data_IF_630128536746
#
_entry.id   IF_630128536746
#
_cell.length_a   1.000
_cell.length_b   1.000
_cell.length_c   1.000
_cell.angle_alpha   90.00
_cell.angle_beta   90.00
_cell.angle_gamma   90.00
#
_symmetry.space_group_name_H-M   'P 1'
#
loop_
_entity.id
_entity.type
_entity.pdbx_description
1 polymer ?
#
# COMPACT_ATOMS: atom_id res chain seq x y z
N UNK A 1 15.38 -24.04 10.95
CA UNK A 1 16.26 -24.90 10.63
C UNK A 1 16.06 -24.40 9.02
N UNK A 2 17.31 -24.41 8.66
CA UNK A 2 17.43 -24.54 7.36
C UNK A 2 17.95 -25.38 6.50
N UNK A 3 17.05 -24.79 5.41
CA UNK A 3 17.06 -26.34 4.30
C UNK A 3 18.26 -26.08 3.33
N UNK A 4 18.73 -27.42 2.84
CA UNK A 4 19.06 -27.98 2.03
C UNK A 4 19.38 -26.76 0.84
N UNK A 5 20.12 -26.51 0.27
CA UNK A 5 20.32 -25.62 -1.37
C UNK A 5 20.41 -26.45 -1.71
N UNK A 6 18.83 -26.45 -2.31
CA UNK A 6 18.11 -27.95 -3.51
C UNK A 6 18.81 -26.85 -5.17
N UNK A 7 19.39 -27.79 -5.49
CA UNK A 7 20.00 -27.98 -6.78
C UNK A 7 19.31 -27.59 -7.99
N UNK A 8 18.80 -26.25 -8.01
CA UNK A 8 18.27 -25.73 -9.22
C UNK A 8 19.46 -25.28 -9.95
N UNK A 9 19.09 -26.10 -11.28
CA UNK A 9 20.67 -25.94 -12.73
C UNK A 9 20.26 -24.59 -13.43
N UNK A 10 20.98 -24.61 -14.67
CA UNK A 10 21.23 -23.52 -15.23
C UNK A 10 19.79 -23.54 -15.88
N UNK A 11 19.32 -24.63 -16.60
CA UNK A 11 17.99 -25.03 -17.15
C UNK A 11 16.58 -24.83 -16.40
N UNK A 12 16.96 -24.64 -15.18
CA UNK A 12 15.47 -24.95 -14.62
C UNK A 12 15.47 -23.23 -13.92
N UNK A 13 16.79 -23.25 -14.16
CA UNK A 13 16.89 -20.89 -14.16
C UNK A 13 16.28 -20.37 -15.71
N UNK A 14 16.26 -21.07 -16.47
CA UNK A 14 16.21 -20.43 -17.83
C UNK A 14 14.50 -20.99 -17.78
N UNK A 15 14.12 -21.66 -17.60
CA UNK A 15 12.74 -22.01 -17.71
C UNK A 15 11.99 -21.11 -16.97
N UNK A 16 12.37 -20.79 -15.23
CA UNK A 16 11.41 -20.25 -14.49
C UNK A 16 11.76 -18.55 -14.73
N UNK A 17 12.92 -18.38 -15.47
CA UNK A 17 12.90 -16.61 -15.88
C UNK A 17 11.74 -16.66 -17.44
N UNK A 18 11.39 -17.74 -18.02
CA UNK A 18 10.65 -17.91 -19.20
C UNK A 18 9.31 -17.51 -18.67
N UNK A 19 8.23 -18.40 -17.01
CA UNK A 19 7.62 -18.48 -16.58
C UNK A 19 7.16 -17.08 -15.87
N UNK A 20 8.59 -16.55 -15.37
CA UNK A 20 8.26 -15.20 -14.76
C UNK A 20 7.98 -14.41 -15.29
N UNK A 21 7.97 -14.15 -16.86
CA UNK A 21 7.43 -13.39 -17.80
C UNK A 21 6.15 -13.51 -18.16
N UNK A 22 5.82 -14.73 -18.72
CA UNK A 22 4.68 -15.34 -19.03
C UNK A 22 4.48 -16.92 -18.08
N UNK A 23 3.74 -16.97 -17.10
CA UNK A 23 3.34 -18.29 -16.92
C UNK A 23 2.15 -18.89 -17.44
N UNK A 24 1.82 -18.32 -18.56
CA UNK A 24 0.79 -18.94 -19.61
C UNK A 24 1.42 -19.74 -20.58
N UNK A 25 2.89 -19.73 -21.07
CA UNK A 25 3.47 -20.67 -21.51
C UNK A 25 3.53 -21.86 -21.52
N UNK A 26 3.35 -22.31 -22.77
CA UNK A 26 3.32 -24.19 -22.68
C UNK A 26 4.64 -24.85 -22.92
N UNK A 27 4.60 -26.29 -21.89
CA UNK A 27 5.91 -26.87 -22.12
C UNK A 27 6.46 -26.75 -23.64
N UNK A 28 5.49 -26.55 -24.63
CA UNK A 28 6.29 -26.80 -25.67
C UNK A 28 6.81 -25.78 -26.04
N UNK A 29 6.25 -24.15 -26.05
CA UNK A 29 6.78 -22.96 -26.12
C UNK A 29 7.84 -23.02 -25.50
N UNK A 30 7.81 -22.97 -23.98
CA UNK A 30 9.07 -23.19 -23.69
C UNK A 30 10.43 -23.69 -24.35
N UNK A 31 10.00 -25.07 -24.14
CA UNK A 31 11.25 -26.01 -25.00
C UNK A 31 11.77 -25.91 -26.05
N UNK A 32 11.06 -24.96 -27.45
CA UNK A 32 11.38 -24.29 -28.55
C UNK A 32 12.55 -23.20 -28.34
N UNK A 33 11.85 -22.74 -27.47
CA UNK A 33 12.72 -20.87 -26.95
C UNK A 33 14.28 -21.39 -26.38
N UNK A 34 14.48 -22.64 -25.68
CA UNK A 34 15.40 -22.79 -24.87
C UNK A 34 16.21 -24.77 -25.93
N UNK A 35 15.66 -24.72 -27.09
CA UNK A 35 15.97 -26.31 -27.38
C UNK A 35 16.23 -27.26 -26.89
N UNK A 36 15.22 -27.49 -26.24
CA UNK A 36 15.37 -29.07 -25.43
C UNK A 36 13.60 -29.60 -26.01
N UNK A 37 13.64 -30.49 -25.36
CA UNK A 37 12.49 -31.38 -25.69
C UNK A 37 11.54 -31.11 -24.34
N UNK A 38 10.04 -30.81 -24.97
CA UNK A 38 8.87 -30.26 -24.46
C UNK A 38 8.37 -31.39 -22.74
N UNK A 39 8.85 -32.48 -23.41
CA UNK A 39 8.55 -33.86 -22.34
C UNK A 39 9.96 -33.02 -21.03
N UNK A 40 11.31 -32.99 -21.16
CA UNK A 40 12.25 -32.00 -20.32
C UNK A 40 11.82 -31.03 -19.68
N UNK A 41 10.85 -30.22 -20.79
CA UNK A 41 10.68 -28.49 -19.46
C UNK A 41 9.54 -29.37 -18.73
N UNK A 42 8.34 -30.05 -19.49
CA UNK A 42 7.39 -30.72 -18.32
C UNK A 42 7.79 -31.40 -17.16
N UNK A 43 8.57 -32.37 -16.93
CA UNK A 43 9.45 -32.57 -15.95
C UNK A 43 10.01 -31.88 -15.26
N UNK A 44 11.00 -31.18 -15.53
CA UNK A 44 11.36 -29.86 -14.23
C UNK A 44 10.37 -29.49 -13.73
N UNK A 45 9.59 -28.33 -14.47
CA UNK A 45 8.17 -27.91 -14.03
C UNK A 45 7.65 -29.05 -13.14
N UNK A 46 7.15 -29.80 -13.40
CA UNK A 46 6.65 -30.54 -12.42
C UNK A 46 7.93 -30.88 -10.86
N UNK A 47 8.90 -30.91 -11.30
CA UNK A 47 9.62 -31.48 -10.25
C UNK A 47 9.81 -30.11 -9.04
N UNK A 48 10.07 -28.48 -9.80
CA UNK A 48 10.20 -27.65 -9.27
C UNK A 48 8.87 -27.41 -8.37
N UNK A 49 7.88 -27.64 -8.52
CA UNK A 49 6.45 -27.63 -7.92
C UNK A 49 6.33 -28.28 -7.21
N UNK A 50 6.71 -29.56 -7.14
CA UNK A 50 6.87 -30.72 -6.10
C UNK A 50 7.67 -30.39 -4.81
N UNK A 51 8.66 -29.82 -5.59
CA UNK A 51 10.66 -29.71 -4.58
C UNK A 51 9.90 -28.09 -3.77
N UNK A 52 8.53 -27.10 -4.18
CA UNK A 52 8.23 -26.22 -3.26
C UNK A 52 9.31 -24.38 -4.02
N UNK A 53 9.75 -25.08 -5.20
CA UNK A 53 10.78 -23.97 -5.90
C UNK A 53 9.67 -23.31 -6.86
N UNK A 54 8.68 -23.74 -7.28
CA UNK A 54 7.43 -23.20 -8.11
C UNK A 54 6.29 -23.34 -6.86
N UNK A 55 6.16 -22.00 -6.15
CA UNK A 55 4.85 -22.05 -4.82
C UNK A 55 3.61 -22.04 -5.65
N UNK A 56 3.33 -21.37 -6.81
CA UNK A 56 1.91 -21.22 -7.51
C UNK A 56 1.60 -20.35 -8.38
N UNK A 57 0.78 -20.36 -9.00
CA UNK A 57 0.69 -19.58 -10.17
C UNK A 57 -0.63 -18.42 -9.67
N UNK A 58 -0.38 -17.23 -9.88
CA UNK A 58 -1.06 -15.89 -9.38
C UNK A 58 -1.86 -16.15 -10.82
N UNK A 59 -3.00 -15.32 -10.49
CA UNK A 59 -3.71 -14.53 -11.44
C UNK A 59 -3.93 -12.96 -10.90
N UNK A 60 -4.10 -12.30 -11.35
CA UNK A 60 -4.29 -10.77 -11.72
C UNK A 60 -5.63 -10.50 -12.16
N UNK A 61 -6.08 -9.86 -11.08
CA UNK A 61 -7.49 -9.45 -10.90
C UNK A 61 -7.75 -8.06 -10.93
N UNK A 62 -8.86 -7.86 -11.75
CA UNK A 62 -9.23 -6.49 -11.39
C UNK A 62 -10.60 -6.04 -10.03
N UNK A 63 -10.40 -5.21 -9.68
CA UNK A 63 -11.43 -4.66 -8.29
C UNK A 63 -12.29 -4.97 -8.47
N UNK A 64 -13.67 -4.87 -9.40
CA UNK A 64 -14.93 -5.04 -9.77
C UNK A 64 -14.98 -7.04 -9.33
N UNK A 65 -14.48 -7.53 -9.82
CA UNK A 65 -14.21 -9.06 -9.87
C UNK A 65 -13.27 -9.44 -8.19
N UNK A 66 -12.67 -8.85 -7.61
CA UNK A 66 -12.53 -9.21 -6.58
C UNK A 66 -13.61 -9.20 -5.73
N UNK A 67 -14.09 -7.61 -5.34
CA UNK A 67 -15.09 -7.36 -5.06
C UNK A 67 -16.13 -8.13 -4.74
N UNK A 68 -16.32 -8.85 -5.94
CA UNK A 68 -17.65 -10.18 -5.85
C UNK A 68 -17.27 -11.35 -5.43
N UNK A 69 -16.04 -11.98 -5.19
CA UNK A 69 -15.36 -13.09 -5.05
C UNK A 69 -14.22 -13.20 -3.66
N UNK A 70 -14.26 -12.07 -3.17
CA UNK A 70 -13.55 -11.78 -2.19
C UNK A 70 -14.42 -11.28 -1.18
N UNK A 71 -14.58 -11.90 -0.06
CA UNK A 71 -15.38 -11.08 1.17
C UNK A 71 -14.46 -9.98 2.23
N UNK A 72 -14.65 -9.10 1.58
CA UNK A 72 -13.78 -7.53 2.07
C UNK A 72 -13.80 -7.71 3.19
N UNK A 73 -14.45 -8.15 4.29
CA UNK A 73 -14.14 -9.01 5.67
C UNK A 73 -13.14 -9.34 6.11
N UNK A 74 -12.41 -10.27 5.50
CA UNK A 74 -11.21 -11.05 5.55
C UNK A 74 -9.74 -10.60 4.98
N UNK A 75 -9.97 -9.34 4.47
CA UNK A 75 -8.68 -8.65 4.25
C UNK A 75 -8.50 -7.56 5.61
N UNK A 76 -9.00 -8.05 6.58
CA UNK A 76 -8.92 -7.09 8.17
C UNK A 76 -7.52 -7.83 8.32
N UNK A 77 -6.98 -8.89 8.25
CA UNK A 77 -5.67 -9.52 9.00
C UNK A 77 -4.00 -9.69 8.64
N UNK A 78 -4.04 -8.50 7.98
CA UNK A 78 -2.52 -8.17 7.60
C UNK A 78 -2.06 -7.61 8.96
N UNK A 79 -1.59 -8.31 9.42
CA UNK A 79 -1.43 -7.29 10.84
C UNK A 79 0.25 -7.36 10.69
N UNK A 80 0.90 -5.73 10.31
CA UNK A 80 2.32 -5.51 10.05
C UNK A 80 2.61 -5.70 11.66
N UNK A 81 3.44 -5.66 11.86
CA UNK A 81 3.99 -5.24 13.15
C UNK A 81 4.72 -4.33 13.24
N UNK A 82 5.20 -3.19 13.85
CA UNK A 82 5.98 -1.87 14.22
C UNK A 82 7.68 -2.41 13.60
N UNK A 83 7.96 -3.93 13.88
CA UNK A 83 9.26 -3.99 12.85
C UNK A 83 8.85 -4.29 11.86
N UNK A 84 8.48 -4.60 11.11
CA UNK A 84 7.56 -5.34 9.70
C UNK A 84 7.48 -3.93 8.98
N UNK A 85 6.74 -3.19 9.79
CA UNK A 85 6.77 -1.98 9.17
C UNK A 85 7.96 -1.11 8.78
N UNK A 86 8.71 -0.84 9.81
CA UNK A 86 9.87 -0.48 9.90
C UNK A 86 11.08 -1.12 8.60
N UNK A 87 10.99 -2.45 8.77
CA UNK A 87 11.81 -2.65 7.36
C UNK A 87 11.13 -2.54 6.44
N UNK A 88 9.82 -2.62 5.99
CA UNK A 88 9.55 -2.11 5.11
C UNK A 88 9.53 -0.53 4.44
N UNK A 89 9.65 0.04 5.38
CA UNK A 89 10.01 1.82 5.37
C UNK A 89 11.76 2.00 5.03
N UNK A 90 11.80 1.35 5.35
CA UNK A 90 13.49 1.66 5.14
C UNK A 90 14.20 0.77 3.84
N UNK A 91 13.37 -0.50 3.37
CA UNK A 91 13.75 -0.87 2.09
C UNK A 91 12.44 0.00 1.05
N UNK A 92 12.20 0.64 0.89
CA UNK A 92 11.52 1.52 0.08
C UNK A 92 12.35 2.63 0.39
N UNK A 93 12.91 3.41 1.26
CA UNK A 93 13.87 4.54 1.63
C UNK A 93 14.51 3.62 0.49
N UNK A 94 15.77 2.87 0.90
CA UNK A 94 17.17 2.71 -0.07
C UNK A 94 16.79 2.34 -1.24
N UNK A 95 15.47 1.80 -1.95
CA UNK A 95 15.07 1.73 -3.24
C UNK A 95 14.81 3.36 -4.10
N UNK A 96 14.11 4.29 -3.26
CA UNK A 96 13.39 5.20 -3.98
C UNK A 96 14.00 6.40 -3.01
N UNK A 97 14.22 6.20 -2.34
CA UNK A 97 15.60 7.50 -1.43
C UNK A 97 14.23 8.63 -1.42
N UNK A 98 14.24 9.77 -1.49
CA UNK A 98 13.00 10.56 -1.36
C UNK A 98 11.78 10.53 -2.47
N UNK A 99 11.75 9.52 -3.16
CA UNK A 99 10.74 9.13 -3.93
C UNK A 99 10.10 8.20 -3.04
N UNK A 100 10.56 7.52 -2.02
CA UNK A 100 9.82 6.70 -1.51
C UNK A 100 8.36 7.27 -0.23
N UNK A 101 8.51 8.44 -0.17
CA UNK A 101 7.44 9.94 0.20
C UNK A 101 6.53 9.75 -0.05
N UNK A 102 6.80 10.05 -1.45
CA UNK A 102 5.67 9.84 -2.71
C UNK A 102 4.59 8.83 -2.55
N UNK A 103 5.33 7.06 -2.55
CA UNK A 103 5.24 6.56 -2.91
C UNK A 103 4.32 6.52 -1.20
N UNK A 104 4.70 6.59 -0.11
CA UNK A 104 3.79 6.44 1.22
C UNK A 104 2.64 7.55 1.29
N UNK A 105 3.19 8.71 0.19
CA UNK A 105 1.35 9.50 0.21
C UNK A 105 0.95 9.02 -0.34
N UNK A 106 0.70 8.40 -1.16
CA UNK A 106 -0.34 7.81 -2.48
C UNK A 106 -0.92 6.86 -2.03
N UNK A 107 0.03 5.68 -0.93
CA UNK A 107 -0.42 4.68 -0.46
C UNK A 107 -1.54 4.55 0.60
N UNK A 108 -0.95 6.03 1.41
CA UNK A 108 -1.85 6.04 2.58
C UNK A 108 -2.78 7.19 1.95
N UNK A 109 -3.03 7.55 0.70
CA UNK A 109 -4.46 8.36 0.53
C UNK A 109 -5.64 7.12 -0.30
N UNK A 110 -4.63 6.45 -1.00
CA UNK A 110 -6.02 5.18 -0.81
C UNK A 110 -6.61 4.38 0.28
N UNK A 111 -5.50 4.53 1.52
CA UNK A 111 -6.29 3.56 2.46
C UNK A 111 -7.42 4.83 3.53
N UNK A 112 -7.20 6.18 3.31
CA UNK A 112 -7.26 7.40 3.88
C UNK A 112 -9.15 6.68 2.93
N UNK A 113 -9.08 6.99 1.90
CA UNK A 113 -10.44 6.41 1.22
C UNK A 113 -11.21 5.31 1.36
N UNK A 114 -10.56 3.97 1.86
CA UNK A 114 -11.04 2.80 2.06
C UNK A 114 -11.67 3.38 3.64
N UNK A 115 -10.91 3.84 4.54
CA UNK A 115 -11.06 4.48 5.80
C UNK A 115 -12.12 4.97 6.26
N UNK A 116 -12.38 6.18 5.54
CA UNK A 116 -13.36 7.12 5.91
C UNK A 116 -14.80 6.57 5.45
N UNK A 117 -15.03 5.53 4.62
CA UNK A 117 -16.16 4.71 3.94
C UNK A 117 -17.03 4.74 5.81
N UNK A 118 -15.96 3.73 6.68
CA UNK A 118 -16.62 3.11 7.84
C UNK A 118 -16.87 3.79 8.91
N UNK A 119 -16.64 5.47 8.96
CA UNK A 119 -17.26 6.51 9.57
C UNK A 119 -19.37 6.64 9.27
N UNK A 120 -19.85 5.74 8.70
CA UNK A 120 -20.84 5.63 7.99
C UNK A 120 -21.43 6.88 7.08
N UNK A 121 -23.21 6.74 6.48
CA UNK A 121 -23.34 7.96 5.36
C UNK A 121 -23.68 9.22 5.87
N UNK A 122 -23.08 10.15 5.70
CA UNK A 122 -23.81 11.15 6.03
C UNK A 122 -22.54 12.65 5.45
N UNK A 123 -22.91 13.86 5.71
CA UNK A 123 -21.46 14.85 5.48
C UNK A 123 -21.05 14.67 6.85
N UNK A 124 -19.76 14.75 6.79
CA UNK A 124 -18.66 14.59 7.19
C UNK A 124 -18.09 16.04 7.64
N UNK A 125 -17.21 16.91 8.76
CA UNK A 125 -17.08 18.13 8.75
C UNK A 125 -15.08 17.51 8.81
N UNK A 126 -15.00 18.45 8.55
CA UNK A 126 -13.39 18.93 8.84
C UNK A 126 -12.70 18.04 10.15
N UNK A 127 -13.15 18.72 11.02
CA UNK A 127 -13.78 18.39 12.71
C UNK A 127 -13.83 16.78 13.03
N UNK A 128 -15.14 16.25 12.09
CA UNK A 128 -15.16 14.72 12.39
C UNK A 128 -13.63 14.11 11.77
N UNK A 129 -13.90 14.22 10.38
CA UNK A 129 -12.34 13.63 10.00
C UNK A 129 -11.21 13.54 10.88
N UNK A 130 -10.72 14.60 11.61
CA UNK A 130 -9.79 14.74 12.02
C UNK A 130 -9.65 13.65 13.26
N UNK A 131 -10.39 14.53 14.11
CA UNK A 131 -11.28 13.15 15.18
C UNK A 131 -11.31 11.97 15.27
N UNK A 132 -11.63 11.25 13.87
CA UNK A 132 -12.14 9.85 13.82
C UNK A 132 -10.13 9.71 13.33
N UNK A 133 -9.68 10.32 12.83
CA UNK A 133 -8.14 10.22 12.09
C UNK A 133 -7.02 9.89 13.27
N UNK A 134 -7.13 11.03 14.26
CA UNK A 134 -6.39 10.45 15.73
C UNK A 134 -6.92 9.17 16.46
N UNK A 135 -8.81 8.47 16.09
CA UNK A 135 -8.78 7.29 16.86
C UNK A 135 -8.49 6.23 16.33
N UNK A 136 -8.58 6.39 14.48
CA UNK A 136 -7.94 4.89 13.70
C UNK A 136 -6.10 5.09 14.44
N UNK A 137 -6.09 6.00 14.73
CA UNK A 137 -3.87 5.99 14.79
C UNK A 137 -3.69 5.25 16.04
N UNK A 138 -4.88 5.74 17.16
CA UNK A 138 -4.86 4.68 18.24
C UNK A 138 -5.21 3.27 18.19
N UNK A 139 -6.10 3.05 17.42
CA UNK A 139 -6.29 1.43 17.42
C UNK A 139 -5.34 0.53 17.00
N UNK A 140 -5.02 1.29 16.02
CA UNK A 140 -3.80 0.83 15.33
C UNK A 140 -2.45 0.80 16.24
N UNK A 141 -2.37 1.25 16.67
CA UNK A 141 -1.26 1.23 17.70
C UNK A 141 -0.26 2.28 16.67
N UNK A 142 -0.54 2.98 15.64
CA UNK A 142 0.29 4.05 14.87
C UNK A 142 0.44 5.44 16.13
N UNK A 143 0.04 5.46 17.03
CA UNK A 143 0.29 6.38 18.19
C UNK A 143 -0.45 7.38 18.30
N UNK A 144 -0.40 8.32 18.80
CA UNK A 144 -1.35 9.49 18.46
C UNK A 144 -0.84 11.30 17.92
N UNK A 145 -1.78 11.80 17.52
CA UNK A 145 -1.50 13.07 16.93
C UNK A 145 -2.72 13.74 17.16
N UNK A 146 -2.20 14.81 18.04
CA UNK A 146 -3.31 16.09 18.17
C UNK A 146 -3.32 16.96 16.98
N UNK A 147 -3.93 17.73 17.19
CA UNK A 147 -5.48 18.62 15.97
C UNK A 147 -5.24 20.55 16.85
N UNK A 148 -4.19 21.31 16.48
CA UNK A 148 -4.39 22.58 16.91
C UNK A 148 -4.87 23.44 16.36
N UNK A 149 -5.92 24.07 16.18
CA UNK A 149 -6.42 25.05 15.38
C UNK A 149 -5.37 26.64 15.53
N UNK A 150 -4.98 27.27 14.77
CA UNK A 150 -3.91 28.36 14.51
C UNK A 150 -4.94 29.79 14.73
N UNK A 151 -4.02 30.58 14.37
CA UNK A 151 -4.71 32.33 14.39
C UNK A 151 -5.43 32.39 13.25
N UNK A 152 -4.39 32.12 11.93
CA UNK A 152 -4.71 32.31 10.68
C UNK A 152 -6.01 31.20 10.23
N UNK A 153 -6.74 30.33 11.51
CA UNK A 153 -7.38 29.44 10.85
C UNK A 153 -7.06 28.03 10.42
N UNK A 154 -5.54 27.92 10.25
CA UNK A 154 -5.16 26.65 9.71
C UNK A 154 -5.10 25.69 11.04
N UNK A 155 -4.65 24.30 10.47
CA UNK A 155 -4.48 23.67 11.66
C UNK A 155 -3.50 22.77 11.53
N UNK A 156 -3.21 22.91 12.72
CA UNK A 156 -1.18 22.00 13.01
C UNK A 156 -1.49 20.50 13.53
N UNK A 157 -0.74 19.87 12.73
CA UNK A 157 -1.10 18.55 13.67
C UNK A 157 0.31 18.06 14.35
N UNK A 158 0.32 17.49 15.72
CA UNK A 158 1.52 17.59 15.92
C UNK A 158 1.76 15.47 15.76
N UNK A 159 2.69 15.32 14.98
CA UNK A 159 3.09 13.94 14.77
C UNK A 159 4.59 13.51 15.11
N UNK A 160 4.35 14.07 16.32
CA UNK A 160 5.76 13.79 17.47
C UNK A 160 5.44 12.17 18.28
N UNK A 161 4.00 12.23 17.96
CA UNK A 161 3.82 10.73 18.57
C UNK A 161 3.44 9.55 17.82
N UNK A 162 3.74 10.01 16.47
CA UNK A 162 3.42 8.92 15.71
C UNK A 162 4.44 7.82 15.10
N UNK A 163 4.28 6.55 14.97
CA UNK A 163 4.97 5.49 14.85
C UNK A 163 5.05 5.11 12.68
N UNK A 164 4.24 5.82 12.65
CA UNK A 164 4.09 5.32 10.74
C UNK A 164 5.14 6.74 10.33
N UNK A 165 5.45 6.54 9.14
CA UNK A 165 5.66 7.93 8.36
C UNK A 165 4.83 8.98 8.22
N UNK A 166 5.25 10.11 8.66
CA UNK A 166 4.76 11.27 8.30
C UNK A 166 4.30 11.36 6.95
N UNK A 167 4.61 11.01 6.02
CA UNK A 167 3.69 10.94 4.59
C UNK A 167 2.65 10.07 4.63
N UNK A 168 2.84 9.09 4.62
CA UNK A 168 1.65 7.91 4.71
C UNK A 168 0.84 8.41 5.86
N UNK A 169 0.96 9.32 7.00
CA UNK A 169 -0.22 9.79 7.54
C UNK A 169 -0.85 11.01 6.55
N UNK A 170 -0.23 11.82 6.64
CA UNK A 170 -0.44 12.80 5.48
C UNK A 170 -1.64 12.15 3.52
N UNK A 171 -0.96 11.50 3.54
CA UNK A 171 -2.02 10.76 2.66
C UNK A 171 -3.23 10.09 3.48
N UNK A 172 -3.09 9.68 4.16
CA UNK A 172 -4.34 8.87 4.76
C UNK A 172 -5.36 10.23 4.93
N UNK A 173 -4.97 10.89 5.74
CA UNK A 173 -5.72 12.74 6.10
C UNK A 173 -6.06 13.35 4.90
N UNK A 174 -5.34 12.94 3.66
CA UNK A 174 -5.91 13.29 2.55
C UNK A 174 -7.08 12.40 1.84
N UNK A 175 -6.60 11.75 1.75
CA UNK A 175 -7.80 10.55 1.19
C UNK A 175 -9.17 10.39 2.23
N UNK A 176 -9.04 10.38 3.19
CA UNK A 176 -10.13 10.99 4.43
C UNK A 176 -11.26 12.36 3.89
N UNK A 177 -10.59 13.21 3.94
CA UNK A 177 -10.69 14.60 3.45
C UNK A 177 -11.73 14.68 2.07
N UNK A 178 -10.88 14.18 1.57
CA UNK A 178 -11.84 14.99 -0.29
C UNK A 178 -12.83 14.49 -0.43
N UNK A 179 -13.55 13.67 0.10
CA UNK A 179 -15.12 14.21 -0.21
C UNK A 179 -15.53 15.45 0.76
N UNK A 180 -14.61 15.43 1.74
CA UNK A 180 -15.52 16.79 2.83
C UNK A 180 -14.91 17.96 2.43
N UNK A 181 -13.93 18.03 1.79
CA UNK A 181 -13.27 19.89 1.45
C UNK A 181 -13.36 19.76 -0.08
N UNK A 182 -14.43 18.77 -0.77
CA UNK A 182 -14.02 19.33 -2.19
C UNK A 182 -13.10 19.89 -2.77
N UNK A 183 -12.40 18.67 -3.51
CA UNK A 183 -11.14 19.79 -4.37
C UNK A 183 -9.71 18.33 -4.30
N UNK A 184 -8.76 19.28 -4.21
CA UNK A 184 -7.60 17.86 -3.96
C UNK A 184 -6.69 18.50 -2.77
N UNK A 185 -7.23 17.52 -1.90
CA UNK A 185 -6.48 17.61 -0.30
C UNK A 185 -5.00 17.93 0.01
N UNK A 186 -4.36 17.23 -1.01
CA UNK A 186 -2.94 17.66 -1.30
C UNK A 186 -2.49 18.85 -1.19
N UNK A 187 -3.05 19.76 -1.97
CA UNK A 187 -2.45 21.46 -2.04
C UNK A 187 -2.63 22.07 -0.17
N UNK A 188 -3.52 21.55 0.73
CA UNK A 188 -3.74 21.98 1.72
C UNK A 188 -3.28 21.52 3.15
N UNK A 189 -2.42 20.13 2.49
CA UNK A 189 -1.89 19.23 3.79
C UNK A 189 -0.17 19.88 3.44
N UNK A 190 0.42 20.54 3.90
CA UNK A 190 1.85 20.89 4.11
C UNK A 190 2.98 20.40 5.38
N UNK A 191 3.78 19.68 4.79
CA UNK A 191 4.77 19.48 5.95
C UNK A 191 5.46 20.82 6.53
N UNK A 192 5.34 21.03 7.71
CA UNK A 192 6.37 22.25 8.25
C UNK A 192 7.61 21.69 8.85
N UNK A 193 8.59 22.45 9.17
CA UNK A 193 9.82 22.39 9.26
C UNK A 193 9.82 22.06 10.50
N UNK A 194 9.29 21.88 11.42
CA UNK A 194 9.33 21.18 12.76
C UNK A 194 8.60 19.67 12.73
N UNK A 195 8.55 19.17 11.44
CA UNK A 195 8.18 17.61 11.29
C UNK A 195 6.21 17.72 11.53
N UNK A 196 5.78 18.98 11.89
CA UNK A 196 4.29 19.03 12.12
C UNK A 196 3.59 19.19 10.89
N UNK A 197 2.71 18.81 10.83
CA UNK A 197 1.39 18.49 8.89
C UNK A 197 0.61 19.71 9.50
N UNK A 198 0.55 20.81 8.48
CA UNK A 198 -0.13 22.37 8.92
C UNK A 198 -1.59 21.50 7.52
N UNK A 199 -2.50 22.02 8.29
CA UNK A 199 -3.76 21.62 7.04
C UNK A 199 -4.07 23.08 7.17
N UNK A 200 -3.73 23.91 5.26
CA UNK A 200 -4.25 25.40 5.49
C UNK A 200 -5.86 25.63 5.27
N UNK A 201 -6.20 27.20 5.55
CA UNK A 201 -7.95 27.28 5.46
C UNK A 201 -8.36 26.76 3.74
N UNK A 202 -9.41 26.45 4.10
CA UNK A 202 -10.19 26.85 2.71
C UNK A 202 -10.46 28.20 2.11
N UNK A 203 -9.35 28.33 1.87
CA UNK A 203 -9.50 30.29 1.62
C UNK A 203 -9.69 29.60 -0.10
N UNK A 204 -11.40 30.28 -1.08
CA UNK A 204 -11.18 30.23 -1.91
C UNK A 204 -12.27 29.27 -2.93
N UNK A 205 -12.62 28.65 -2.23
CA UNK A 205 -14.00 27.40 -2.95
C UNK A 205 -15.22 28.46 -2.63
N UNK A 206 -15.27 29.35 -3.77
CA UNK A 206 -16.69 29.79 -3.31
C UNK A 206 -17.97 28.96 -3.71
N UNK A 207 -18.61 28.96 -2.68
CA UNK A 207 -20.02 28.31 -2.75
C UNK A 207 -20.96 28.60 -2.84
N UNK A 208 -20.89 29.48 -4.05
CA UNK A 208 -21.90 29.96 -5.14
C UNK A 208 -21.40 28.60 -6.89
N UNK A 209 -22.56 28.33 -7.03
CA UNK A 209 -23.10 27.49 -7.93
C UNK A 209 -23.91 26.49 -7.26
#
# INVERSE_FOLDING_TARGET
>A
MVRKKEKVDRLDLEILQILSKDPKLSCREIAKQLDVSDRTVARRVSRMEREGIILGYQIVLNDYVKSLIFDTSDLSEIKFTVAEWSNFEDALRQMYSSAADVIFFYAGKGIGKSIVKSMGRGKHTVDDVLSFSSKVCNIRGWGNVRFDRMKDNSIKADLKGLRINPSFFRGILAGMLENTIGGEPESLLLMGEDGSLIIRPLEGLSLEG
#
